data_IF_635798894409
#
_entry.id   IF_635798894409
#
_cell.length_a   1.000
_cell.length_b   1.000
_cell.length_c   1.000
_cell.angle_alpha   90.00
_cell.angle_beta   90.00
_cell.angle_gamma   90.00
#
_symmetry.space_group_name_H-M   'P 1'
#
loop_
_entity.id
_entity.type
_entity.pdbx_description
1 polymer ?
#
# COMPACT_ATOMS: atom_id res chain seq x y z
N UNK A 1 -10.23 -74.10 22.10
CA UNK A 1 -11.80 -74.05 21.08
C UNK A 1 -11.34 -73.53 19.96
N UNK A 2 -11.45 -74.58 18.76
CA UNK A 2 -12.11 -75.51 17.61
C UNK A 2 -12.10 -74.51 16.71
N UNK A 3 -11.37 -75.06 15.57
CA UNK A 3 -12.37 -75.81 14.46
C UNK A 3 -13.59 -75.92 13.64
N UNK A 4 -13.84 -75.14 12.88
CA UNK A 4 -12.88 -75.68 11.20
C UNK A 4 -14.18 -75.04 10.02
N UNK A 5 -13.10 -74.97 9.58
CA UNK A 5 -13.95 -75.65 8.28
C UNK A 5 -14.98 -76.68 7.65
N UNK A 6 -15.82 -77.37 6.75
CA UNK A 6 -15.22 -76.99 5.58
C UNK A 6 -16.62 -77.19 4.55
N UNK A 7 -16.03 -77.35 2.87
CA UNK A 7 -16.33 -78.23 1.62
C UNK A 7 -17.75 -78.14 1.27
N UNK A 8 -17.43 -78.21 -0.17
CA UNK A 8 -17.91 -78.70 -1.14
C UNK A 8 -18.96 -78.56 -1.84
N UNK A 9 -19.87 -79.21 -3.13
CA UNK A 9 -19.88 -79.80 -4.16
C UNK A 9 -20.29 -79.56 -5.40
N UNK A 10 -19.38 -79.72 -6.61
CA UNK A 10 -19.97 -79.95 -7.72
C UNK A 10 -21.78 -79.61 -8.56
N UNK A 11 -21.42 -79.57 -9.45
CA UNK A 11 -22.58 -80.26 -10.60
C UNK A 11 -22.67 -80.00 -11.69
N UNK A 12 -22.10 -80.81 -13.23
CA UNK A 12 -22.12 -80.78 -14.65
C UNK A 12 -23.56 -81.41 -14.95
N UNK A 13 -24.09 -80.03 -16.01
CA UNK A 13 -24.78 -80.62 -16.99
C UNK A 13 -24.87 -79.51 -18.19
N UNK A 14 -24.81 -79.88 -19.43
CA UNK A 14 -25.05 -79.14 -20.87
C UNK A 14 -26.21 -80.16 -21.01
N UNK A 15 -26.30 -80.09 -22.30
CA UNK A 15 -26.78 -78.82 -23.67
C UNK A 15 -28.30 -78.71 -24.35
N UNK A 16 -28.35 -78.03 -25.33
CA UNK A 16 -29.34 -78.13 -26.14
C UNK A 16 -30.62 -77.36 -25.96
N UNK A 17 -31.10 -76.56 -26.74
CA UNK A 17 -31.80 -76.31 -28.44
C UNK A 17 -32.23 -75.37 -28.57
N UNK A 18 -31.73 -75.25 -30.07
CA UNK A 18 -32.54 -74.00 -30.71
C UNK A 18 -34.09 -73.58 -30.84
N UNK A 19 -34.60 -72.86 -31.23
CA UNK A 19 -35.71 -72.28 -32.36
C UNK A 19 -36.61 -71.48 -31.80
N UNK A 20 -36.95 -70.72 -32.47
CA UNK A 20 -38.73 -69.73 -32.78
C UNK A 20 -39.07 -69.09 -31.77
N UNK A 21 -39.80 -68.20 -32.06
CA UNK A 21 -40.46 -67.15 -33.26
C UNK A 21 -41.24 -66.23 -32.74
N UNK A 22 -40.75 -65.21 -32.92
CA UNK A 22 -42.04 -63.89 -33.09
C UNK A 22 -42.76 -62.64 -32.28
N UNK A 23 -42.51 -61.42 -32.54
CA UNK A 23 -43.26 -60.52 -32.83
C UNK A 23 -43.52 -59.82 -31.55
N UNK A 24 -43.07 -58.76 -31.36
CA UNK A 24 -44.13 -57.49 -31.53
C UNK A 24 -42.46 -56.11 -31.83
N UNK A 25 -43.75 -55.10 -32.36
CA UNK A 25 -43.64 -53.63 -32.56
C UNK A 25 -42.82 -53.09 -31.77
N UNK A 26 -41.92 -52.20 -31.78
CA UNK A 26 -41.50 -50.46 -30.88
C UNK A 26 -40.88 -50.04 -32.63
N UNK A 27 -42.00 -48.86 -32.70
CA UNK A 27 -41.12 -47.76 -33.36
C UNK A 27 -39.96 -46.96 -32.52
N UNK A 28 -39.34 -47.44 -33.56
CA UNK A 28 -37.81 -45.76 -33.50
C UNK A 28 -38.16 -44.74 -34.33
N UNK A 29 -38.64 -43.91 -33.93
CA UNK A 29 -38.82 -42.59 -35.39
C UNK A 29 -37.54 -41.77 -34.79
N UNK A 30 -36.49 -41.88 -36.07
CA UNK A 30 -35.40 -41.19 -35.96
C UNK A 30 -35.86 -39.17 -35.86
N UNK A 31 -35.61 -38.25 -34.95
CA UNK A 31 -35.83 -36.80 -35.13
C UNK A 31 -34.47 -36.76 -35.68
N UNK A 32 -33.68 -36.62 -36.87
CA UNK A 32 -33.04 -35.74 -37.10
C UNK A 32 -32.90 -34.47 -36.75
N UNK A 33 -32.35 -33.91 -35.74
CA UNK A 33 -31.70 -32.21 -35.48
C UNK A 33 -30.46 -32.12 -35.93
N UNK A 34 -30.43 -31.51 -36.89
CA UNK A 34 -29.11 -30.62 -37.50
C UNK A 34 -28.54 -29.97 -36.17
N UNK A 35 -27.37 -29.95 -35.98
CA UNK A 35 -26.43 -29.34 -35.22
C UNK A 35 -26.33 -28.55 -36.18
N UNK A 36 -26.51 -27.38 -36.31
CA UNK A 36 -26.31 -25.77 -36.93
C UNK A 36 -24.82 -25.71 -35.91
N UNK A 37 -23.51 -25.52 -36.07
CA UNK A 37 -22.51 -25.35 -35.60
C UNK A 37 -22.28 -23.85 -35.97
N UNK A 38 -22.93 -22.91 -35.29
CA UNK A 38 -22.81 -21.59 -34.89
C UNK A 38 -20.87 -21.52 -34.54
N UNK A 39 -20.32 -21.95 -35.41
CA UNK A 39 -18.58 -21.22 -34.85
C UNK A 39 -18.89 -19.45 -34.59
N UNK A 40 -19.09 -19.43 -33.38
CA UNK A 40 -18.76 -17.98 -32.87
C UNK A 40 -17.95 -17.32 -32.86
N UNK A 41 -17.51 -16.58 -34.12
CA UNK A 41 -16.54 -16.10 -34.18
C UNK A 41 -16.12 -14.71 -32.97
N UNK A 42 -15.32 -14.79 -31.81
CA UNK A 42 -15.31 -14.07 -31.35
C UNK A 42 -14.05 -12.84 -32.11
N UNK A 43 -14.65 -12.16 -32.70
CA UNK A 43 -13.38 -11.27 -33.02
C UNK A 43 -12.91 -10.81 -31.53
N UNK A 44 -11.79 -11.41 -31.10
CA UNK A 44 -10.50 -10.45 -30.23
C UNK A 44 -10.74 -9.44 -30.99
N UNK A 45 -11.57 -8.16 -30.69
CA UNK A 45 -10.67 -6.55 -30.76
C UNK A 45 -9.62 -6.78 -30.40
N UNK A 46 -8.98 -6.92 -31.63
CA UNK A 46 -6.87 -6.57 -31.16
C UNK A 46 -6.65 -5.75 -30.34
N UNK A 47 -6.84 -5.87 -28.73
CA UNK A 47 -6.22 -4.86 -27.90
C UNK A 47 -4.90 -4.37 -28.49
N UNK A 48 -4.54 -2.82 -29.45
CA UNK A 48 -3.65 -2.49 -29.29
C UNK A 48 -3.03 -2.89 -28.56
N UNK A 49 -1.97 -3.67 -28.54
CA UNK A 49 -0.73 -3.56 -27.48
C UNK A 49 0.34 -2.42 -27.14
N UNK A 50 -0.37 -2.00 -26.63
CA UNK A 50 0.49 -0.22 -25.64
C UNK A 50 2.07 -0.53 -25.73
N UNK A 51 2.87 0.43 -26.76
CA UNK A 51 3.75 0.84 -26.84
C UNK A 51 4.44 1.27 -25.75
N UNK A 52 5.36 0.67 -25.16
CA UNK A 52 6.16 1.76 -23.78
C UNK A 52 6.52 3.02 -24.41
N UNK A 53 6.66 4.53 -23.58
CA UNK A 53 6.73 5.47 -24.09
C UNK A 53 7.48 5.64 -22.53
N UNK A 54 8.49 6.23 -22.47
CA UNK A 54 9.71 5.94 -22.89
C UNK A 54 9.90 4.58 -23.97
N UNK A 55 10.42 4.19 -24.42
CA UNK A 55 10.91 3.13 -25.22
C UNK A 55 12.10 2.22 -24.41
N UNK A 56 12.67 2.96 -23.79
CA UNK A 56 13.59 2.68 -22.59
C UNK A 56 14.00 2.80 -21.65
N UNK A 57 12.12 2.91 -20.90
CA UNK A 57 11.98 3.04 -19.49
C UNK A 57 12.07 1.69 -18.69
N UNK A 58 11.43 2.03 -17.46
CA UNK A 58 11.44 1.46 -16.14
C UNK A 58 10.06 1.83 -15.42
N UNK A 59 9.32 0.69 -14.65
CA UNK A 59 8.58 1.13 -13.97
C UNK A 59 9.26 1.41 -12.38
N UNK A 60 8.85 2.79 -11.72
CA UNK A 60 8.79 3.70 -10.67
C UNK A 60 7.63 3.90 -9.80
N UNK A 61 7.95 3.46 -8.57
CA UNK A 61 6.47 3.60 -7.84
C UNK A 61 6.47 5.05 -7.67
N UNK A 62 4.90 5.92 -7.90
CA UNK A 62 4.68 7.41 -8.02
C UNK A 62 3.76 7.72 -6.75
N UNK A 63 3.66 6.54 -5.96
CA UNK A 63 2.47 6.97 -4.96
C UNK A 63 2.72 5.18 -4.11
N UNK A 64 2.42 4.95 -2.62
CA UNK A 64 1.95 3.85 -2.44
C UNK A 64 1.88 4.31 -1.12
N UNK A 65 1.04 3.33 -0.13
CA UNK A 65 0.60 3.05 0.99
C UNK A 65 1.29 1.95 1.91
N UNK A 66 1.46 2.30 2.90
CA UNK A 66 1.78 0.54 3.90
C UNK A 66 0.70 0.13 4.28
N UNK A 67 0.60 -1.19 3.29
CA UNK A 67 -0.84 -2.30 4.02
C UNK A 67 -0.41 -2.66 5.23
N UNK A 68 -1.64 -2.81 6.13
CA UNK A 68 -1.77 -2.67 7.24
C UNK A 68 -3.34 -4.02 7.28
N UNK A 69 -2.99 -4.89 8.18
CA UNK A 69 -4.44 -5.92 8.60
C UNK A 69 -5.18 -4.48 9.26
N UNK A 70 -6.80 -4.62 8.96
CA UNK A 70 -7.09 -3.60 9.38
C UNK A 70 -7.84 -3.57 10.71
N UNK A 71 -7.94 -2.98 11.56
CA UNK A 71 -8.02 -2.58 12.92
C UNK A 71 -9.81 -2.94 12.63
N UNK A 72 -10.39 -3.81 14.33
CA UNK A 72 -11.87 -4.03 14.16
C UNK A 72 -12.55 -2.54 14.06
N UNK A 73 -12.16 -1.53 14.70
CA UNK A 73 -12.81 -0.50 14.64
C UNK A 73 -12.69 0.81 13.08
N UNK A 74 -11.83 0.47 12.64
CA UNK A 74 -11.29 0.74 11.14
C UNK A 74 -11.54 -0.33 10.51
N UNK A 75 -12.64 -1.78 10.37
CA UNK A 75 -12.94 -1.88 9.34
C UNK A 75 -13.90 -1.42 8.52
N UNK A 76 -14.75 -1.61 7.48
CA UNK A 76 -15.66 -0.89 6.48
C UNK A 76 -16.77 -0.92 7.56
N UNK A 77 -17.64 0.21 7.60
CA UNK A 77 -19.37 0.17 8.30
C UNK A 77 -19.97 -0.50 7.37
N UNK A 78 -21.11 -0.84 8.32
CA UNK A 78 -22.48 -1.50 7.80
C UNK A 78 -23.04 -0.50 7.08
N UNK A 79 -23.48 -0.97 5.87
CA UNK A 79 -23.90 -2.20 5.59
C UNK A 79 -22.57 -2.72 4.75
N UNK A 80 -21.02 -1.92 4.69
CA UNK A 80 -20.51 -2.34 3.54
C UNK A 80 -19.11 -3.69 4.61
N UNK A 81 -20.05 -4.18 5.56
CA UNK A 81 -19.29 -5.59 5.79
C UNK A 81 -18.91 -6.32 5.12
N UNK A 82 -17.42 -6.62 4.66
CA UNK A 82 -16.58 -7.50 4.04
C UNK A 82 -16.67 -7.10 2.73
N UNK A 83 -16.75 -5.87 2.24
CA UNK A 83 -17.12 -5.28 0.99
C UNK A 83 -18.07 -5.89 -0.15
N UNK A 84 -19.33 -6.79 0.68
CA UNK A 84 -19.88 -7.82 -0.27
C UNK A 84 -20.85 -6.77 -1.19
N UNK A 85 -21.47 -6.55 -2.46
CA UNK A 85 -22.21 -6.01 -3.42
C UNK A 85 -21.36 -4.49 -3.06
N UNK A 86 -20.28 -4.21 -3.07
CA UNK A 86 -19.63 -2.73 -2.55
C UNK A 86 -18.76 -2.34 -3.99
N UNK A 87 -19.13 -1.13 -4.03
CA UNK A 87 -18.30 -0.47 -5.17
C UNK A 87 -17.55 0.98 -3.75
N UNK A 88 -16.25 0.86 -4.11
CA UNK A 88 -14.94 1.81 -3.49
C UNK A 88 -14.61 2.83 -4.16
N UNK A 89 -14.67 4.06 -3.74
CA UNK A 89 -13.75 4.72 -4.92
C UNK A 89 -12.79 5.82 -3.78
N UNK A 90 -11.98 5.64 -4.44
CA UNK A 90 -10.50 6.03 -3.79
C UNK A 90 -10.10 7.15 -4.46
N UNK A 91 -9.47 7.94 -3.74
CA UNK A 91 -8.54 9.10 -4.47
C UNK A 91 -6.77 9.17 -3.83
N UNK A 92 -5.75 8.68 -4.94
CA UNK A 92 -4.44 9.04 -4.57
C UNK A 92 -3.58 10.16 -5.60
N UNK A 93 -2.64 11.01 -4.57
CA UNK A 93 -1.47 12.12 -5.62
C UNK A 93 -0.30 11.51 -6.22
N UNK A 94 -0.12 11.18 -7.44
CA UNK A 94 0.74 10.78 -8.06
C UNK A 94 2.00 11.91 -7.55
N UNK A 95 3.44 11.67 -7.38
CA UNK A 95 4.00 12.50 -7.07
C UNK A 95 5.09 12.67 -8.55
N UNK A 96 5.54 12.10 -9.43
CA UNK A 96 5.46 12.37 -10.99
C UNK A 96 4.85 12.16 -11.92
N UNK A 97 4.83 12.72 -13.29
CA UNK A 97 4.05 13.14 -14.19
C UNK A 97 4.60 11.39 -15.12
N UNK A 98 3.65 10.64 -15.85
CA UNK A 98 4.27 9.44 -16.89
C UNK A 98 2.94 9.01 -17.63
N UNK A 99 3.24 8.82 -18.98
CA UNK A 99 1.99 8.86 -20.10
C UNK A 99 1.39 7.64 -19.77
N UNK A 100 2.22 6.46 -19.02
CA UNK A 100 1.65 4.86 -18.59
C UNK A 100 2.01 5.15 -17.21
N UNK A 101 0.97 4.47 -16.66
CA UNK A 101 0.80 4.15 -15.62
C UNK A 101 0.12 2.66 -15.23
N UNK A 102 -0.12 1.84 -13.41
CA UNK A 102 -0.43 0.42 -13.36
C UNK A 102 -0.48 0.49 -12.11
N UNK A 103 -1.65 -0.10 -11.48
CA UNK A 103 -2.08 -0.32 -10.18
C UNK A 103 -1.95 -1.14 -9.33
N UNK A 104 -1.31 -1.29 -8.43
CA UNK A 104 -1.02 -2.26 -7.86
C UNK A 104 -2.42 -2.56 -6.29
N UNK A 105 -3.23 -3.42 -6.39
CA UNK A 105 -4.14 -4.41 -5.06
C UNK A 105 -3.28 -5.14 -4.69
N UNK A 106 -3.70 -5.19 -3.40
CA UNK A 106 -3.18 -5.86 -1.96
C UNK A 106 -4.07 -6.97 -1.57
N UNK A 107 -3.76 -8.21 -1.28
CA UNK A 107 -4.39 -8.60 -0.16
C UNK A 107 -3.29 -9.56 0.80
N UNK A 108 -2.11 -8.66 0.63
CA UNK A 108 -1.24 -9.22 1.86
C UNK A 108 -1.82 -9.67 3.28
N UNK A 109 -2.81 -9.19 3.96
CA UNK A 109 -3.15 -9.24 5.26
C UNK A 109 -4.44 -10.19 5.30
N UNK A 110 -4.87 -10.44 3.68
CA UNK A 110 -5.85 -11.24 3.68
C UNK A 110 -5.89 -12.61 4.37
N UNK A 111 -7.05 -13.54 4.79
CA UNK A 111 -6.54 -14.86 4.85
C UNK A 111 -7.37 -15.65 3.91
N UNK A 112 -8.09 -15.24 3.22
CA UNK A 112 -8.68 -15.70 1.71
C UNK A 112 -8.58 -15.26 0.43
N UNK A 113 -9.11 -15.63 -0.39
CA UNK A 113 -8.35 -14.92 -1.87
C UNK A 113 -9.67 -13.66 -1.79
N UNK A 114 -9.00 -12.53 -2.26
CA UNK A 114 -10.08 -10.95 -2.74
C UNK A 114 -10.35 -10.94 -4.01
N UNK A 115 -11.92 -11.32 -4.36
CA UNK A 115 -12.59 -11.42 -5.98
C UNK A 115 -12.39 -9.83 -6.08
N UNK A 116 -11.72 -9.39 -7.10
CA UNK A 116 -12.20 -7.92 -7.69
C UNK A 116 -12.80 -8.11 -9.09
N UNK A 117 -14.32 -7.90 -9.28
CA UNK A 117 -15.25 -7.95 -9.85
C UNK A 117 -14.77 -7.08 -11.15
N UNK A 118 -14.51 -5.46 -10.83
CA UNK A 118 -14.05 -4.54 -12.00
C UNK A 118 -13.79 -3.59 -11.14
N UNK A 119 -12.29 -2.64 -12.01
CA UNK A 119 -11.82 -1.57 -11.60
C UNK A 119 -12.19 -0.46 -12.41
N UNK A 120 -11.87 0.93 -12.16
CA UNK A 120 -11.77 1.43 -13.44
C UNK A 120 -10.77 2.96 -12.42
N UNK A 121 -10.09 3.54 -13.58
CA UNK A 121 -9.37 4.93 -12.92
C UNK A 121 -9.99 6.28 -14.04
N UNK A 122 -10.05 7.00 -13.13
CA UNK A 122 -10.59 8.43 -13.71
C UNK A 122 -9.37 9.58 -12.83
N UNK A 123 -9.93 11.08 -13.91
CA UNK A 123 -9.32 12.13 -13.14
C UNK A 123 -10.78 12.38 -12.13
N UNK A 124 -10.43 12.14 -10.54
CA UNK A 124 -11.41 13.53 -10.08
C UNK A 124 -12.41 14.76 -10.74
N UNK A 125 -12.88 15.04 -10.25
CA UNK A 125 -13.33 16.89 -10.66
C UNK A 125 -13.35 17.27 -10.18
N UNK A 126 -12.55 18.71 -10.41
CA UNK A 126 -12.14 19.46 -9.75
C UNK A 126 -10.42 19.11 -9.05
N UNK A 127 -9.62 17.98 -9.88
CA UNK A 127 -8.83 17.59 -9.27
C UNK A 127 -8.60 17.33 -8.07
N UNK A 128 -9.66 17.39 -6.94
CA UNK A 128 -9.63 17.40 -5.94
C UNK A 128 -9.59 16.08 -4.71
N UNK A 129 -8.83 15.83 -3.84
CA UNK A 129 -8.81 15.00 -2.96
C UNK A 129 -9.90 14.57 -2.10
N UNK A 130 -10.37 12.97 -1.90
CA UNK A 130 -11.59 12.79 -1.53
C UNK A 130 -13.04 12.89 -2.40
N UNK A 131 -12.81 13.12 -3.41
CA UNK A 131 -13.69 13.79 -4.63
C UNK A 131 -14.65 12.09 -4.99
N UNK A 132 -15.79 12.39 -4.19
CA UNK A 132 -16.84 11.44 -5.13
C UNK A 132 -17.12 11.37 -6.49
N UNK A 133 -16.71 12.46 -6.73
CA UNK A 133 -17.39 12.64 -8.73
C UNK A 133 -16.09 12.58 -9.28
N UNK A 134 -16.29 12.31 -11.12
CA UNK A 134 -14.97 12.29 -11.61
C UNK A 134 -15.21 12.68 -13.10
N UNK A 135 -13.90 13.01 -14.07
CA UNK A 135 -14.48 13.51 -14.85
C UNK A 135 -14.69 12.55 -16.37
N UNK A 136 -15.78 11.95 -16.15
CA UNK A 136 -15.78 10.78 -16.91
C UNK A 136 -15.58 10.76 -18.67
N UNK A 137 -15.14 11.74 -19.21
CA UNK A 137 -14.38 11.80 -20.35
C UNK A 137 -12.92 11.44 -20.22
N UNK A 138 -12.60 11.26 -18.85
CA UNK A 138 -11.06 10.33 -18.28
C UNK A 138 -11.18 8.68 -17.89
N UNK A 139 -12.42 8.80 -18.04
CA UNK A 139 -12.35 6.98 -17.29
C UNK A 139 -12.15 6.11 -18.27
N UNK A 140 -11.39 5.13 -17.10
CA UNK A 140 -10.84 3.80 -18.26
C UNK A 140 -10.95 2.89 -17.58
N UNK A 141 -11.18 1.48 -17.95
CA UNK A 141 -11.86 0.35 -17.32
C UNK A 141 -9.66 -0.15 -16.93
N UNK A 142 -9.71 -0.44 -15.99
CA UNK A 142 -8.49 -1.53 -15.51
C UNK A 142 -8.74 -3.15 -15.30
N UNK A 143 -7.50 -3.67 -16.58
CA UNK A 143 -7.40 -5.11 -16.65
C UNK A 143 -6.71 -5.79 -15.89
N UNK A 144 -6.77 -7.08 -15.90
CA UNK A 144 -5.58 -7.77 -15.54
C UNK A 144 -5.26 -8.99 -16.42
N UNK A 145 -4.18 -9.23 -16.55
CA UNK A 145 -3.72 -10.26 -17.66
C UNK A 145 -4.79 -10.06 -18.79
N UNK A 146 -5.36 -9.00 -19.55
CA UNK A 146 -6.32 -9.08 -20.54
C UNK A 146 -7.85 -9.16 -19.84
N UNK A 147 -8.25 -9.65 -18.57
CA UNK A 147 -9.60 -9.73 -17.75
C UNK A 147 -9.90 -8.24 -17.06
N UNK A 148 -10.99 -8.22 -17.02
CA UNK A 148 -11.90 -7.20 -16.47
C UNK A 148 -11.93 -7.55 -14.80
N UNK A 149 -11.70 -8.59 -14.68
CA UNK A 149 -11.94 -9.25 -13.21
C UNK A 149 -10.36 -9.85 -12.63
N UNK A 150 -10.00 -10.54 -11.16
CA UNK A 150 -9.35 -10.95 -11.27
C UNK A 150 -9.33 -11.34 -9.06
N UNK A 151 -8.80 -12.82 -9.35
CA UNK A 151 -9.07 -13.17 -7.86
C UNK A 151 -7.35 -13.39 -7.04
N UNK A 152 -7.22 -12.39 -5.95
CA UNK A 152 -5.82 -12.13 -5.59
C UNK A 152 -5.75 -12.63 -4.50
N UNK A 153 -5.05 -13.93 -4.62
CA UNK A 153 -4.78 -15.02 -3.55
C UNK A 153 -4.41 -14.86 -1.98
N UNK A 154 -4.54 -15.63 -1.51
CA UNK A 154 -4.62 -14.92 -0.11
C UNK A 154 -2.83 -14.60 0.32
N UNK A 155 -2.64 -12.72 0.78
CA UNK A 155 -1.20 -12.98 1.20
C UNK A 155 -0.28 -11.90 -0.43
N UNK A 156 -1.24 -12.37 -1.36
CA UNK A 156 -0.75 -11.98 -2.67
C UNK A 156 -1.08 -10.44 -2.85
N UNK A 157 -0.38 -10.23 -3.79
CA UNK A 157 -0.69 -8.88 -4.99
C UNK A 157 -1.11 -8.94 -6.20
N UNK A 158 -1.82 -8.04 -7.01
CA UNK A 158 -1.87 -7.97 -8.28
C UNK A 158 -1.95 -6.81 -8.76
N UNK A 159 -1.39 -6.47 -10.18
CA UNK A 159 -0.77 -5.47 -11.14
C UNK A 159 -1.95 -5.04 -11.62
N UNK A 160 -2.34 -4.12 -12.27
CA UNK A 160 -3.05 -4.20 -13.61
C UNK A 160 -2.16 -4.19 -14.90
N UNK A 161 -2.48 -4.41 -15.77
CA UNK A 161 -1.89 -4.23 -17.43
C UNK A 161 -1.62 -2.78 -16.97
N UNK A 162 -0.95 -2.16 -18.02
CA UNK A 162 -0.39 -0.60 -18.50
C UNK A 162 -1.50 0.00 -18.60
N UNK A 163 -1.75 0.89 -18.50
CA UNK A 163 -2.73 1.83 -18.99
C UNK A 163 -2.11 2.92 -19.89
N UNK A 164 -2.66 3.61 -20.63
CA UNK A 164 -2.21 4.95 -21.94
C UNK A 164 -3.01 5.98 -21.17
N UNK A 165 -2.47 6.54 -19.64
CA UNK A 165 -3.43 7.35 -18.90
C UNK A 165 -2.00 8.44 -18.27
N UNK A 166 -2.29 9.57 -19.13
CA UNK A 166 -1.27 10.26 -19.14
C UNK A 166 -1.57 11.18 -17.54
N UNK A 167 -0.65 10.86 -16.91
CA UNK A 167 -0.85 12.20 -15.65
C UNK A 167 0.42 13.13 -15.35
N UNK A 168 0.26 13.87 -15.04
CA UNK A 168 1.34 15.42 -14.45
C UNK A 168 1.85 15.17 -13.16
N UNK A 169 3.14 15.20 -12.64
CA UNK A 169 3.11 15.52 -11.34
C UNK A 169 2.21 16.18 -10.50
N UNK A 170 1.96 15.48 -9.28
CA UNK A 170 1.35 16.29 -8.32
C UNK A 170 -0.48 16.09 -8.66
N UNK A 171 -0.59 15.27 -9.49
CA UNK A 171 -2.33 15.08 -10.27
C UNK A 171 -2.81 14.05 -9.22
N UNK A 172 -4.11 14.32 -9.12
CA UNK A 172 -5.02 13.43 -8.10
C UNK A 172 -5.62 12.49 -9.53
N UNK A 173 -5.83 11.04 -8.81
CA UNK A 173 -6.14 10.12 -9.96
C UNK A 173 -7.39 9.46 -8.80
N UNK A 174 -8.26 9.26 -9.32
CA UNK A 174 -9.63 8.11 -8.73
C UNK A 174 -9.48 6.75 -9.23
N UNK A 175 -9.30 5.98 -8.25
CA UNK A 175 -9.32 4.15 -8.40
C UNK A 175 -10.91 4.08 -8.02
N UNK A 176 -11.42 3.25 -8.54
CA UNK A 176 -12.78 2.79 -8.06
C UNK A 176 -12.61 1.14 -8.11
N UNK A 177 -12.99 0.53 -7.49
CA UNK A 177 -13.11 -0.92 -7.71
C UNK A 177 -14.24 -1.10 -6.94
N UNK A 178 -15.08 -2.44 -7.64
CA UNK A 178 -16.37 -3.14 -7.03
C UNK A 178 -16.09 -4.80 -6.76
N UNK A 179 -16.51 -5.15 -5.49
CA UNK A 179 -16.81 -6.13 -5.44
C UNK A 179 -18.18 -6.99 -5.02
N UNK A 180 -18.36 -7.85 -6.13
CA UNK A 180 -19.89 -8.20 -5.71
C UNK A 180 -20.00 -9.15 -4.82
N UNK A 181 -18.82 -10.46 -4.83
CA UNK A 181 -19.30 -11.38 -3.33
C UNK A 181 -18.15 -10.69 -2.58
N UNK A 182 -17.16 -9.46 -2.56
CA UNK A 182 -16.88 -8.67 -1.26
C UNK A 182 -15.22 -9.90 -1.25
N UNK A 183 -14.72 -9.77 0.32
CA UNK A 183 -13.68 -10.28 0.49
C UNK A 183 -14.41 -11.83 1.17
N UNK A 184 -15.48 -11.55 1.68
CA UNK A 184 -16.12 -12.67 3.24
C UNK A 184 -14.99 -12.95 3.98
N UNK A 185 -14.09 -12.10 4.55
CA UNK A 185 -12.90 -12.10 5.55
C UNK A 185 -13.13 -10.82 6.35
N UNK A 186 -13.16 -10.59 7.30
CA UNK A 186 -12.76 -9.06 8.16
C UNK A 186 -11.24 -9.15 8.37
N UNK A 187 -10.50 -10.03 7.38
CA UNK A 187 -8.65 -9.60 7.58
C UNK A 187 -8.34 -8.98 6.57
N UNK A 188 -9.01 -7.59 6.38
CA UNK A 188 -8.72 -6.34 5.52
C UNK A 188 -7.72 -6.30 5.10
N UNK A 189 -7.02 -5.91 4.11
CA UNK A 189 -5.71 -5.32 4.04
C UNK A 189 -6.41 -4.15 3.75
N UNK A 190 -5.75 -2.69 4.17
CA UNK A 190 -6.35 -1.57 4.28
C UNK A 190 -4.98 -0.66 4.66
N UNK A 191 -5.47 0.45 4.81
CA UNK A 191 -4.70 1.83 5.02
C UNK A 191 -5.71 2.62 6.01
N UNK A 192 -5.68 2.65 7.17
CA UNK A 192 -6.36 3.31 7.88
C UNK A 192 -6.18 4.99 7.92
N UNK A 193 -5.14 4.85 8.34
CA UNK A 193 -3.97 6.43 7.95
C UNK A 193 -4.18 7.77 7.04
N UNK A 194 -5.31 6.60 5.93
CA UNK A 194 -5.42 7.85 4.86
C UNK A 194 -5.10 9.23 5.14
N UNK A 195 -6.23 9.92 5.72
CA UNK A 195 -6.28 11.26 5.81
C UNK A 195 -7.08 11.36 4.22
N UNK A 196 -7.96 10.91 3.95
CA UNK A 196 -8.42 10.79 2.61
C UNK A 196 -9.57 10.22 2.61
N UNK A 197 -10.80 10.70 2.41
CA UNK A 197 -12.31 10.05 1.75
C UNK A 197 -12.36 9.50 1.01
N UNK A 198 -12.59 8.20 1.64
CA UNK A 198 -12.86 7.07 0.36
C UNK A 198 -14.31 6.83 0.77
N UNK A 199 -14.77 6.60 -0.85
CA UNK A 199 -16.66 6.61 -0.73
C UNK A 199 -17.16 5.08 -0.97
N UNK A 200 -17.90 4.60 -0.07
CA UNK A 200 -18.66 3.35 -0.19
C UNK A 200 -20.15 3.16 -1.48
N UNK A 201 -20.55 2.33 -1.46
CA UNK A 201 -21.91 2.27 -2.11
C UNK A 201 -21.85 0.66 -2.65
N UNK A 202 -23.03 0.41 -2.63
CA UNK A 202 -23.73 -0.90 -2.90
C UNK A 202 -24.02 -0.76 -4.62
N UNK A 203 -23.73 -2.07 -4.98
CA UNK A 203 -23.99 -1.64 -6.50
C UNK A 203 -22.91 -1.79 -6.98
N UNK A 204 -23.14 -2.14 -8.11
CA UNK A 204 -21.62 -1.74 -9.19
C UNK A 204 -21.75 -0.30 -9.78
N UNK A 205 -21.07 0.42 -9.44
CA UNK A 205 -21.12 1.82 -10.04
C UNK A 205 -19.77 2.63 -10.64
N UNK A 206 -18.67 1.87 -10.48
CA UNK A 206 -17.60 2.35 -11.07
C UNK A 206 -16.81 3.25 -12.06
N UNK A 207 -18.56 3.44 -12.89
CA UNK A 207 -18.42 4.28 -14.18
C UNK A 207 -19.65 4.82 -13.77
N UNK A 208 -19.72 5.41 -12.35
CA UNK A 208 -21.08 6.81 -12.06
C UNK A 208 -20.16 7.75 -12.13
N UNK A 209 -20.73 8.73 -12.36
CA UNK A 209 -20.17 10.19 -12.85
C UNK A 209 -20.29 10.83 -11.33
N UNK A 210 -21.04 10.94 -10.39
CA UNK A 210 -20.98 11.08 -9.13
C UNK A 210 -21.40 10.33 -8.27
N UNK A 211 -20.80 9.88 -6.98
CA UNK A 211 -21.64 8.85 -6.33
C UNK A 211 -22.65 9.37 -5.32
N UNK A 212 -22.41 10.61 -5.30
CA UNK A 212 -23.70 11.60 -4.29
C UNK A 212 -25.17 11.44 -4.83
N UNK A 213 -25.26 11.11 -6.04
CA UNK A 213 -26.43 10.96 -6.75
C UNK A 213 -27.34 9.29 -6.25
N UNK A 214 -26.24 8.53 -5.41
CA UNK A 214 -27.44 7.50 -5.75
C UNK A 214 -27.25 7.10 -3.88
N UNK A 215 -28.40 6.36 -3.98
CA UNK A 215 -28.71 6.40 -2.39
C UNK A 215 -27.83 5.24 -1.36
N UNK A 216 -27.99 5.67 -0.22
CA UNK A 216 -27.02 4.76 1.15
C UNK A 216 -25.60 4.67 0.55
N UNK A 217 -25.43 6.15 0.12
CA UNK A 217 -23.45 5.97 -0.28
C UNK A 217 -22.77 6.47 1.29
N UNK A 218 -21.75 6.27 1.66
CA UNK A 218 -21.38 6.10 3.00
C UNK A 218 -20.01 6.59 2.69
N UNK A 219 -18.96 7.13 3.55
CA UNK A 219 -17.76 8.04 3.50
C UNK A 219 -17.22 7.19 4.36
N UNK A 220 -15.79 7.06 4.48
CA UNK A 220 -14.35 6.78 5.87
C UNK A 220 -13.36 7.47 5.06
N UNK A 221 -12.05 7.55 6.08
CA UNK A 221 -10.84 8.32 5.85
C UNK A 221 -10.06 7.43 5.54
N UNK A 222 -10.20 5.97 5.01
CA UNK A 222 -8.97 4.61 5.18
C UNK A 222 -9.09 4.36 3.51
N UNK A 223 -8.08 3.79 3.30
CA UNK A 223 -7.78 3.40 1.80
C UNK A 223 -7.68 1.82 2.29
N UNK A 224 -8.44 1.05 0.96
CA UNK A 224 -8.70 -0.59 0.94
C UNK A 224 -8.06 -1.04 -0.25
N UNK A 225 -7.10 -1.99 -0.42
CA UNK A 225 -6.60 -2.60 -0.93
C UNK A 225 -5.98 -1.89 -2.02
N UNK A 226 -5.80 -0.75 -2.25
CA UNK A 226 -4.80 0.29 -3.23
C UNK A 226 -3.73 0.55 -2.04
N UNK A 227 -2.60 -0.48 -3.03
CA UNK A 227 -0.88 -0.51 -2.68
C UNK A 227 0.03 0.34 -2.95
N UNK A 228 -0.04 0.20 -4.31
CA UNK A 228 0.82 1.32 -4.97
C UNK A 228 0.51 1.78 -6.38
N UNK A 229 1.17 2.74 -6.59
CA UNK A 229 0.95 3.38 -8.69
C UNK A 229 2.06 3.49 -8.94
N UNK A 230 2.56 2.77 -10.14
CA UNK A 230 3.73 2.96 -10.64
C UNK A 230 3.36 3.24 -12.26
N UNK A 231 4.29 4.74 -12.69
CA UNK A 231 4.62 5.17 -13.49
C UNK A 231 5.53 4.60 -14.59
N UNK A 232 5.48 4.42 -15.64
CA UNK A 232 6.29 3.73 -16.72
C UNK A 232 7.49 4.89 -17.08
N UNK A 233 8.54 5.34 -16.73
CA UNK A 233 9.56 6.65 -16.65
C UNK A 233 11.25 6.44 -17.09
N UNK A 234 11.37 7.35 -17.53
CA UNK A 234 12.93 7.32 -17.83
C UNK A 234 14.05 6.83 -16.74
N UNK A 235 14.88 6.27 -16.81
CA UNK A 235 15.77 5.50 -16.01
C UNK A 235 16.09 6.37 -14.73
N UNK A 236 16.27 7.84 -15.09
CA UNK A 236 17.18 9.02 -14.59
C UNK A 236 15.75 8.88 -12.98
N UNK A 237 14.79 8.65 -13.15
CA UNK A 237 13.43 9.03 -12.38
C UNK A 237 13.84 8.09 -11.14
N UNK A 238 13.69 8.34 -10.27
CA UNK A 238 13.87 7.49 -8.72
C UNK A 238 12.67 7.39 -7.60
N UNK A 239 12.81 6.51 -7.18
CA UNK A 239 11.97 6.86 -5.56
C UNK A 239 12.56 7.33 -4.27
N UNK A 240 12.20 7.92 -3.67
CA UNK A 240 12.75 7.97 -2.02
C UNK A 240 11.15 7.24 -1.80
N UNK A 241 11.94 6.16 -0.47
CA UNK A 241 10.98 5.41 0.32
C UNK A 241 11.17 6.11 1.31
N UNK A 242 9.98 6.52 2.42
CA UNK A 242 9.88 6.85 3.61
C UNK A 242 9.26 5.78 4.82
N UNK A 243 9.92 4.90 5.24
CA UNK A 243 9.47 4.59 6.41
C UNK A 243 9.32 5.25 7.73
N UNK A 244 7.90 5.12 8.23
CA UNK A 244 7.90 6.22 9.80
C UNK A 244 6.55 5.54 10.22
N UNK A 245 5.96 5.88 11.21
CA UNK A 245 4.57 6.00 12.25
C UNK A 245 4.12 7.15 12.31
N UNK A 246 3.02 7.41 12.78
CA UNK A 246 1.69 8.50 12.86
C UNK A 246 1.88 9.76 12.62
N UNK A 247 3.13 10.17 12.50
CA UNK A 247 4.25 11.64 12.43
C UNK A 247 3.86 11.79 10.83
N UNK A 248 4.83 10.29 10.17
CA UNK A 248 5.16 10.45 9.03
C UNK A 248 3.57 10.25 7.86
N UNK A 249 2.96 9.09 8.82
CA UNK A 249 1.83 8.69 8.33
C UNK A 249 0.47 9.84 7.92
N UNK A 250 1.00 11.02 9.16
CA UNK A 250 0.33 12.19 8.83
C UNK A 250 -0.59 12.71 9.64
N UNK A 251 -0.83 11.61 10.89
CA UNK A 251 -1.48 12.82 12.03
C UNK A 251 -1.26 14.12 12.39
N UNK A 252 -2.63 14.76 12.20
CA UNK A 252 -2.84 16.25 12.66
C UNK A 252 -2.58 17.01 11.07
N UNK A 253 -2.47 16.13 10.50
CA UNK A 253 -2.44 17.13 8.96
C UNK A 253 -4.14 17.44 8.61
N UNK A 254 -4.38 17.96 7.31
CA UNK A 254 -6.01 18.17 6.96
C UNK A 254 -6.24 17.18 6.88
N UNK A 255 -7.39 16.74 6.59
CA UNK A 255 -8.31 15.42 5.73
C UNK A 255 -8.70 16.03 4.14
N UNK A 256 -7.82 15.43 3.37
CA UNK A 256 -7.74 15.47 2.19
C UNK A 256 -6.82 16.87 1.32
N UNK A 257 -6.22 18.01 2.40
CA UNK A 257 -5.54 18.41 2.21
C UNK A 257 -4.12 18.29 1.92
N UNK A 258 -3.48 16.92 1.42
CA UNK A 258 -2.21 16.45 0.94
C UNK A 258 -1.26 18.10 1.83
N UNK A 259 -1.33 17.82 3.00
CA UNK A 259 -0.39 18.39 3.49
C UNK A 259 0.74 17.99 4.87
N UNK A 260 0.56 16.25 4.80
CA UNK A 260 1.75 15.60 5.75
C UNK A 260 2.92 16.44 5.16
N UNK A 261 4.12 16.06 6.07
CA UNK A 261 5.49 16.17 5.39
C UNK A 261 5.85 15.54 4.44
N UNK A 262 5.91 13.94 4.17
CA UNK A 262 6.08 13.69 2.73
C UNK A 262 5.43 14.88 1.53
N UNK A 263 4.21 14.91 1.59
CA UNK A 263 3.38 15.38 0.71
C UNK A 263 4.05 17.08 0.27
N UNK A 264 4.54 18.41 1.52
CA UNK A 264 5.14 19.13 1.34
C UNK A 264 6.50 19.23 1.26
N UNK A 265 7.18 17.68 1.21
CA UNK A 265 8.63 17.46 0.66
C UNK A 265 8.09 16.85 -1.08
N UNK A 266 7.49 16.47 -1.22
CA UNK A 266 7.38 16.42 -2.82
C UNK A 266 7.37 17.65 -3.54
N UNK A 267 6.57 18.57 -2.35
CA UNK A 267 5.81 20.10 -3.59
C UNK A 267 7.51 20.97 -3.64
N UNK A 268 8.16 20.23 -2.58
CA UNK A 268 9.48 20.98 -2.59
C UNK A 268 10.83 20.49 -3.96
N UNK A 269 10.51 19.20 -3.98
CA UNK A 269 11.16 18.54 -5.23
C UNK A 269 10.42 19.11 -6.49
N UNK A 270 9.47 19.10 -6.21
CA UNK A 270 8.86 19.35 -7.70
C UNK A 270 9.39 21.07 -7.91
N UNK A 271 9.02 21.55 -7.03
CA UNK A 271 9.95 23.06 -7.21
C UNK A 271 11.34 23.31 -7.44
N UNK A 272 12.59 22.55 -7.04
CA UNK A 272 13.65 22.27 -7.54
C UNK A 272 14.11 22.21 -8.57
N UNK A 273 14.63 22.71 -9.44
CA UNK A 273 15.37 22.47 -10.76
C UNK A 273 15.73 21.04 -11.07
N UNK A 274 16.72 20.71 -10.23
CA UNK A 274 17.87 19.55 -10.37
C UNK A 274 17.02 17.87 -9.78
N UNK A 275 15.80 18.44 -8.85
CA UNK A 275 15.03 17.17 -8.66
C UNK A 275 13.90 17.37 -8.99
N UNK A 276 13.29 18.06 -9.92
CA UNK A 276 11.59 18.40 -10.66
C UNK A 276 11.56 16.82 -11.47
N UNK A 277 10.70 16.19 -11.14
CA UNK A 277 10.00 15.51 -12.81
C UNK A 277 10.95 13.93 -12.33
N UNK A 278 12.01 14.01 -11.38
CA UNK A 278 13.20 12.73 -11.46
C UNK A 278 13.26 12.04 -9.93
N UNK A 279 12.70 12.94 -8.94
CA UNK A 279 12.01 12.05 -7.64
C UNK A 279 10.75 11.63 -7.71
N UNK A 280 10.52 10.56 -6.69
CA UNK A 280 9.58 10.48 -6.37
C UNK A 280 9.35 10.12 -4.66
N UNK A 281 8.37 10.58 -4.01
CA UNK A 281 8.25 10.55 -2.77
C UNK A 281 6.91 9.32 -2.31
N UNK A 282 7.51 8.26 -1.57
CA UNK A 282 6.96 7.31 -1.09
C UNK A 282 6.54 6.65 0.04
N UNK A 283 5.22 7.58 0.42
CA UNK A 283 5.18 7.02 2.13
C UNK A 283 4.39 5.56 2.28
N UNK A 284 5.67 5.07 3.21
CA UNK A 284 5.50 3.91 3.79
C UNK A 284 5.50 3.58 5.14
N UNK A 285 4.78 4.80 5.89
CA UNK A 285 4.54 4.76 7.23
C UNK A 285 3.04 4.41 7.73
N UNK A 286 3.03 3.86 8.83
CA UNK A 286 1.88 3.66 9.55
C UNK A 286 1.87 4.35 11.11
N UNK A 287 0.36 4.70 11.34
CA UNK A 287 0.21 4.89 12.50
C UNK A 287 0.47 3.44 13.65
N UNK A 288 1.06 4.07 14.75
CA UNK A 288 1.61 3.66 15.77
C UNK A 288 2.80 2.57 15.64
N UNK A 289 3.13 2.28 14.47
CA UNK A 289 3.72 1.09 13.48
C UNK A 289 5.57 1.67 14.70
N UNK A 290 5.87 0.62 15.30
CA UNK A 290 7.08 0.46 15.60
C UNK A 290 7.97 -0.62 15.24
N UNK A 291 9.35 -0.30 15.42
CA UNK A 291 10.56 -0.97 14.70
C UNK A 291 10.82 -2.50 15.35
N UNK A 292 10.76 -2.55 16.62
CA UNK A 292 10.79 -3.71 17.29
C UNK A 292 9.61 -4.94 17.44
N UNK A 293 8.22 -4.28 17.43
CA UNK A 293 7.45 -5.22 17.97
C UNK A 293 5.90 -4.62 16.87
N UNK A 294 5.46 -5.88 16.58
CA UNK A 294 4.10 -5.26 15.60
C UNK A 294 2.95 -3.91 16.09
N UNK A 295 2.97 -3.21 15.86
CA UNK A 295 2.00 -2.32 16.18
C UNK A 295 0.35 -2.38 15.80
N UNK A 296 0.16 -0.99 15.13
CA UNK A 296 -0.94 -0.80 14.16
C UNK A 296 -0.94 -1.88 12.92
N UNK A 297 0.62 -1.84 12.66
CA UNK A 297 0.86 -2.71 11.51
C UNK A 297 2.15 -3.76 11.90
N UNK A 298 2.67 -4.33 10.79
CA UNK A 298 4.21 -4.98 11.45
C UNK A 298 5.27 -4.46 11.55
N UNK A 299 6.01 -4.67 12.69
CA UNK A 299 6.80 -4.36 12.78
C UNK A 299 8.02 -3.60 11.73
N UNK A 300 8.85 -2.77 11.84
CA UNK A 300 9.74 -2.38 10.96
C UNK A 300 10.83 -3.38 10.02
N UNK A 301 11.38 -4.02 11.20
CA UNK A 301 12.22 -5.30 10.87
C UNK A 301 11.90 -6.27 9.97
N UNK A 302 10.72 -6.70 10.15
CA UNK A 302 10.20 -7.72 9.31
C UNK A 302 9.42 -7.16 7.81
N UNK A 303 9.57 -6.11 7.53
CA UNK A 303 8.45 -5.43 6.38
C UNK A 303 9.30 -4.64 5.73
N UNK A 304 11.01 -4.52 5.61
CA UNK A 304 11.62 -3.54 5.21
C UNK A 304 11.66 -4.44 3.63
N UNK A 305 11.79 -5.56 3.55
CA UNK A 305 11.75 -6.29 2.20
C UNK A 305 10.61 -5.95 1.26
N UNK A 306 9.24 -6.20 1.65
CA UNK A 306 8.17 -6.00 1.07
C UNK A 306 7.88 -4.40 0.85
N UNK A 307 8.23 -3.09 1.77
CA UNK A 307 7.79 -2.02 2.24
C UNK A 307 8.68 -1.14 1.52
N UNK A 308 10.16 -1.28 1.74
CA UNK A 308 10.94 -0.35 0.44
C UNK A 308 11.35 -1.46 -0.74
N UNK A 309 12.41 -2.65 -0.25
CA UNK A 309 13.30 -3.03 -1.45
C UNK A 309 12.65 -4.05 -2.28
N UNK A 310 11.16 -4.29 -2.46
CA UNK A 310 10.78 -4.61 -3.67
C UNK A 310 9.48 -4.03 -3.58
N UNK A 311 9.95 -2.33 -3.59
CA UNK A 311 9.58 -1.25 -4.74
C UNK A 311 10.11 -0.88 -6.00
N UNK A 312 9.04 -0.14 -6.67
CA UNK A 312 9.84 -0.12 -8.27
C UNK A 312 10.40 1.50 -8.22
N UNK A 313 11.84 1.54 -8.73
CA UNK A 313 12.50 2.44 -9.08
C UNK A 313 12.79 3.01 -7.68
N UNK A 314 13.19 1.97 -6.23
CA UNK A 314 14.01 2.69 -5.01
C UNK A 314 15.04 2.94 -5.42
N UNK A 315 15.78 4.62 -5.07
CA UNK A 315 17.16 4.37 -5.48
C UNK A 315 17.33 5.15 -4.14
N UNK A 316 16.93 5.84 -3.24
CA UNK A 316 16.86 5.97 -1.71
C UNK A 316 15.88 5.57 -0.75
N UNK A 317 16.26 5.19 0.67
CA UNK A 317 15.47 4.82 1.54
C UNK A 317 15.48 6.07 2.74
N UNK A 318 14.50 5.92 3.55
CA UNK A 318 14.97 6.79 5.03
C UNK A 318 13.55 6.09 6.05
N UNK A 319 14.57 6.52 7.35
CA UNK A 319 13.36 5.88 8.65
C UNK A 319 13.40 7.00 9.80
N UNK A 320 12.12 7.25 10.04
CA UNK A 320 11.92 8.49 10.88
C UNK A 320 11.03 7.57 11.47
N UNK A 321 11.33 6.78 13.16
CA UNK A 321 10.77 5.82 13.82
C UNK A 321 11.23 5.81 15.27
N UNK A 322 10.48 5.04 15.59
CA UNK A 322 11.02 4.75 17.21
C UNK A 322 10.23 5.41 18.82
N UNK A 323 9.45 6.41 17.99
CA UNK A 323 8.66 7.05 19.31
C UNK A 323 7.86 6.14 19.98
N UNK A 324 7.12 5.13 19.29
CA UNK A 324 5.98 4.31 19.42
C UNK A 324 7.15 2.99 20.73
N UNK A 325 8.28 2.65 20.06
CA UNK A 325 9.04 1.68 20.91
C UNK A 325 9.24 2.49 22.15
N UNK A 326 10.17 3.40 22.49
CA UNK A 326 10.07 3.95 23.34
C UNK A 326 8.76 4.66 24.31
N UNK A 327 7.72 4.98 23.50
CA UNK A 327 6.27 5.41 24.02
C UNK A 327 5.89 4.33 24.73
N UNK A 328 5.66 3.18 24.34
CA UNK A 328 4.61 2.21 24.58
C UNK A 328 5.60 1.40 25.50
N UNK A 329 6.87 1.48 25.82
CA UNK A 329 7.72 1.20 26.81
C UNK A 329 7.53 0.95 28.47
N UNK A 330 7.51 -0.61 28.93
CA UNK A 330 7.23 -0.33 30.46
C UNK A 330 8.35 0.08 31.51
N UNK A 331 7.96 0.65 32.21
CA UNK A 331 9.42 1.13 33.09
C UNK A 331 10.59 -0.20 33.42
N UNK A 332 10.44 -1.31 33.46
CA UNK A 332 10.88 -2.38 33.52
C UNK A 332 11.37 -2.58 32.22
N UNK A 333 11.22 -2.02 31.12
CA UNK A 333 12.21 -2.67 29.36
C UNK A 333 12.52 -1.10 29.08
N UNK A 334 12.37 -0.08 29.04
CA UNK A 334 12.16 1.65 28.96
C UNK A 334 14.46 1.81 28.72
N UNK A 335 15.07 1.05 29.34
CA UNK A 335 16.09 0.96 29.73
C UNK A 335 17.09 0.14 28.45
N UNK A 336 16.40 -0.92 28.07
CA UNK A 336 16.95 -1.97 26.84
C UNK A 336 16.36 -1.35 25.83
N UNK A 337 15.35 -0.58 25.69
CA UNK A 337 14.52 -0.28 24.13
C UNK A 337 15.74 0.24 23.33
N UNK A 338 16.57 1.30 23.96
CA UNK A 338 17.94 2.04 23.13
C UNK A 338 18.65 1.07 22.09
N UNK A 339 19.53 0.37 23.18
CA UNK A 339 20.12 -0.24 22.42
C UNK A 339 19.50 -1.52 21.82
N UNK A 340 18.14 -1.68 21.31
CA UNK A 340 17.95 -2.66 20.55
C UNK A 340 17.21 -2.30 19.77
N UNK A 341 16.90 -0.76 19.40
CA UNK A 341 16.41 0.56 18.42
C UNK A 341 17.83 0.66 17.66
N UNK A 342 18.84 0.76 18.36
CA UNK A 342 20.25 0.87 17.93
C UNK A 342 20.46 -0.11 16.75
N UNK A 343 20.83 -1.35 17.60
CA UNK A 343 20.77 -2.64 17.01
C UNK A 343 20.04 -2.75 15.70
N UNK A 344 18.75 -2.72 15.72
CA UNK A 344 17.72 -2.74 14.86
C UNK A 344 18.09 -2.09 13.63
N UNK A 345 18.46 -0.68 13.97
CA UNK A 345 18.95 0.47 12.92
C UNK A 345 20.23 -0.01 12.09
N UNK A 346 21.27 -0.43 12.29
CA UNK A 346 22.28 -0.83 12.02
C UNK A 346 21.85 -2.48 11.37
N UNK A 347 20.75 -3.03 11.49
CA UNK A 347 20.42 -4.32 10.89
C UNK A 347 19.81 -4.03 9.47
N UNK A 348 18.88 -2.97 9.56
CA UNK A 348 17.97 -2.63 8.84
C UNK A 348 18.52 -1.87 7.16
N UNK A 349 20.18 -0.81 7.99
CA UNK A 349 21.13 -0.82 7.40
C UNK A 349 22.05 -1.03 6.14
N UNK A 350 22.17 -2.55 7.01
CA UNK A 350 23.02 -3.09 6.15
C UNK A 350 21.98 -3.78 5.35
N UNK A 351 21.00 -4.34 5.25
CA UNK A 351 19.83 -4.58 4.27
C UNK A 351 19.71 -4.19 3.25
N UNK A 352 19.41 -2.48 3.53
CA UNK A 352 19.10 -1.60 2.41
C UNK A 352 20.78 -1.10 1.55
N UNK A 353 21.75 -1.51 2.51
CA UNK A 353 22.81 -1.09 1.56
C UNK A 353 23.07 -2.75 0.53
N UNK A 354 22.88 -3.77 1.39
CA UNK A 354 23.31 -4.86 -0.11
C UNK A 354 22.41 -4.45 -1.60
N UNK A 355 21.68 -3.87 -1.56
CA UNK A 355 20.89 -3.43 -2.59
C UNK A 355 21.88 -1.83 -3.59
N UNK A 356 23.00 -1.39 -2.88
CA UNK A 356 23.39 0.21 -3.24
C UNK A 356 22.30 0.78 -2.71
N UNK A 357 21.06 0.90 -1.90
CA UNK A 357 20.55 2.30 -1.08
C UNK A 357 21.01 2.60 -0.74
N UNK A 358 21.06 4.52 -0.73
CA UNK A 358 21.27 5.34 0.42
C UNK A 358 20.24 5.00 1.62
N UNK A 359 20.51 4.82 2.51
CA UNK A 359 19.76 4.85 3.55
C UNK A 359 19.49 6.41 4.95
N UNK A 360 18.70 7.09 5.06
CA UNK A 360 19.02 8.25 5.71
C UNK A 360 17.88 7.79 6.71
N UNK A 361 18.57 8.56 8.09
CA UNK A 361 18.09 9.03 9.15
C UNK A 361 17.18 9.98 10.02
N UNK A 362 16.33 9.80 10.55
CA UNK A 362 15.58 11.13 11.18
C UNK A 362 15.99 10.90 12.76
N UNK A 363 15.99 12.34 13.91
CA UNK A 363 16.08 12.09 14.75
C UNK A 363 14.57 11.91 14.94
N UNK A 364 14.34 10.96 16.48
CA UNK A 364 12.77 11.18 17.10
C UNK A 364 12.64 12.47 17.53
N UNK A 365 11.34 13.34 17.25
CA UNK A 365 10.80 14.25 17.58
C UNK A 365 10.37 14.19 19.56
N UNK A 366 10.62 15.48 19.98
CA UNK A 366 10.28 15.68 21.58
C UNK A 366 8.27 15.27 21.74
N UNK A 367 8.37 14.87 22.38
CA UNK A 367 6.82 14.56 23.01
C UNK A 367 6.69 15.36 24.70
N UNK A 368 6.94 15.91 25.14
CA UNK A 368 6.88 16.43 26.05
C UNK A 368 5.50 16.68 26.44
N UNK A 369 4.53 16.31 27.53
CA UNK A 369 3.40 16.86 27.09
C UNK A 369 2.15 15.91 26.92
N UNK A 370 2.78 14.75 26.39
CA UNK A 370 2.03 13.52 25.56
C UNK A 370 1.95 12.23 26.96
N UNK A 371 1.22 11.36 26.85
CA UNK A 371 0.60 10.00 28.08
C UNK A 371 2.22 9.47 27.32
N UNK A 372 2.95 9.31 26.55
CA UNK A 372 4.11 8.59 25.97
C UNK A 372 5.56 9.31 26.54
N UNK A 373 5.04 10.41 27.58
CA UNK A 373 6.32 11.27 27.99
C UNK A 373 6.18 10.55 29.58
N UNK A 374 7.90 10.83 29.91
CA UNK A 374 8.50 10.10 31.28
C UNK A 374 9.90 10.28 31.39
N UNK A 375 10.74 10.87 32.29
CA UNK A 375 12.01 11.44 32.28
C UNK A 375 12.65 10.04 31.73
N UNK A 376 12.51 8.94 32.26
CA UNK A 376 12.95 7.66 31.36
C UNK A 376 12.82 7.75 29.94
N UNK A 377 11.79 7.84 29.60
CA UNK A 377 11.49 7.67 28.02
C UNK A 377 12.14 9.09 27.32
N UNK A 378 11.87 10.19 27.89
CA UNK A 378 12.94 10.76 27.03
C UNK A 378 14.35 10.72 27.39
N UNK A 379 15.14 10.39 28.33
CA UNK A 379 16.21 9.54 28.37
C UNK A 379 16.98 8.96 27.34
N UNK A 380 15.82 8.03 27.32
CA UNK A 380 15.77 7.17 25.80
C UNK A 380 15.84 7.72 24.67
N UNK A 381 15.13 8.66 24.19
CA UNK A 381 14.87 9.29 23.17
C UNK A 381 15.96 9.97 22.66
N UNK A 382 16.68 10.80 23.60
CA UNK A 382 18.09 11.86 23.88
C UNK A 382 19.09 10.63 23.87
N UNK A 383 18.91 9.60 24.29
CA UNK A 383 20.10 8.73 24.02
C UNK A 383 20.16 8.31 21.97
N UNK A 384 19.23 7.91 21.69
CA UNK A 384 18.82 7.05 20.62
C UNK A 384 19.01 8.68 19.58
N UNK A 385 18.48 9.68 19.39
CA UNK A 385 19.21 10.83 18.58
C UNK A 385 20.13 11.56 18.65
N UNK A 386 21.49 11.49 20.22
CA UNK A 386 22.25 11.36 19.69
C UNK A 386 23.22 10.28 18.73
N UNK A 387 22.99 8.67 19.34
CA UNK A 387 23.16 7.79 18.31
C UNK A 387 23.58 8.29 16.97
N UNK A 388 22.26 8.30 16.63
CA UNK A 388 21.79 8.78 15.40
C UNK A 388 22.26 9.80 14.54
N UNK A 389 22.71 11.16 15.38
CA UNK A 389 23.64 11.97 14.81
C UNK A 389 24.86 11.81 14.61
N UNK A 390 25.76 11.13 15.75
CA UNK A 390 26.92 10.69 15.48
C UNK A 390 27.65 9.51 14.73
N UNK A 391 26.14 8.86 14.25
CA UNK A 391 26.09 7.70 12.79
C UNK A 391 25.73 8.02 11.75
N UNK A 392 25.30 9.46 11.40
CA UNK A 392 25.24 10.02 10.41
C UNK A 392 26.33 10.30 9.82
N UNK A 393 26.77 10.18 8.22
CA UNK A 393 27.66 10.91 7.28
C UNK A 393 28.51 9.94 6.82
N UNK A 394 29.74 9.90 6.28
CA UNK A 394 30.77 9.18 6.00
C UNK A 394 30.86 8.22 6.94
N UNK A 395 30.60 6.32 6.40
CA UNK A 395 30.98 5.70 7.19
C UNK A 395 30.02 5.32 8.47
N UNK A 396 28.89 6.27 8.13
CA UNK A 396 28.07 6.02 9.21
C UNK A 396 27.14 4.47 9.00
N UNK A 397 26.20 4.09 9.80
CA UNK A 397 24.70 3.40 10.01
C UNK A 397 23.91 3.89 8.73
N UNK A 398 23.90 5.68 9.16
CA UNK A 398 23.07 6.39 7.59
C UNK A 398 24.30 7.29 6.93
N UNK A 399 23.43 7.19 5.94
CA UNK A 399 24.51 8.00 4.80
C UNK A 399 23.93 9.93 4.94
N UNK A 400 22.62 10.06 5.56
CA UNK A 400 22.60 11.24 6.13
C UNK A 400 21.77 11.91 7.03
N UNK A 401 21.68 12.60 7.97
CA UNK A 401 20.77 12.85 8.99
C UNK A 401 19.95 14.18 8.30
N UNK A 402 18.41 13.41 9.15
CA UNK A 402 17.39 14.30 9.15
C UNK A 402 16.93 15.30 10.01
N UNK A 403 17.74 16.17 10.71
CA UNK A 403 17.60 16.32 12.61
C UNK A 403 16.10 17.03 12.84
N UNK A 404 15.07 16.15 12.80
CA UNK A 404 13.43 16.37 12.59
C UNK A 404 13.25 16.85 14.57
N UNK A 405 14.23 16.76 15.40
CA UNK A 405 13.96 16.71 17.03
C UNK A 405 14.51 18.09 16.72
N UNK A 406 15.50 18.98 16.00
CA UNK A 406 15.69 19.97 16.49
C UNK A 406 15.05 21.05 14.86
N UNK A 407 14.25 20.61 14.14
CA UNK A 407 13.53 21.70 13.47
C UNK A 407 11.97 21.62 14.14
N UNK A 408 12.01 20.91 15.11
CA UNK A 408 9.97 20.91 15.51
C UNK A 408 9.98 21.79 17.32
N UNK A 409 11.30 21.39 18.41
CA UNK A 409 11.36 21.41 19.38
C UNK A 409 11.57 23.03 19.88
N UNK A 410 10.94 23.53 20.60
CA UNK A 410 10.50 24.52 21.03
C UNK A 410 11.99 25.00 21.63
N UNK A 411 12.57 25.70 20.44
CA UNK A 411 13.75 26.61 21.15
C UNK A 411 13.91 28.17 21.43
N UNK A 412 11.97 28.03 21.75
CA UNK A 412 12.14 30.33 21.96
C UNK A 412 12.94 30.11 23.65
N UNK A 413 13.42 31.39 23.60
CA UNK A 413 13.61 32.11 24.93
C UNK A 413 12.80 31.55 26.17
N UNK A 414 13.64 30.74 27.13
CA UNK A 414 12.47 30.05 27.87
C UNK A 414 11.36 29.06 27.31
N UNK A 415 11.52 28.15 26.41
CA UNK A 415 10.96 26.95 25.78
C UNK A 415 11.56 26.21 26.77
N UNK A 416 11.38 24.83 26.41
CA UNK A 416 11.57 23.98 26.96
C UNK A 416 11.43 22.91 25.30
N UNK A 417 13.07 22.30 25.06
CA UNK A 417 13.14 21.64 24.15
C UNK A 417 12.89 20.01 23.97
N UNK A 418 12.25 19.30 25.18
CA UNK A 418 11.62 18.37 25.20
C UNK A 418 10.41 18.47 24.33
N UNK A 419 9.60 19.56 24.26
CA UNK A 419 8.36 20.08 23.65
C UNK A 419 8.25 20.08 22.15
N UNK A 420 7.51 19.93 21.89
CA UNK A 420 7.26 20.63 20.07
C UNK A 420 7.02 22.38 20.31
N UNK A 421 7.14 22.96 19.26
CA UNK A 421 7.43 24.12 19.24
C UNK A 421 5.59 24.42 19.67
N UNK A 422 5.00 25.20 20.11
CA UNK A 422 3.47 25.23 20.15
C UNK A 422 2.82 25.71 19.12
N UNK A 423 3.53 26.15 18.24
CA UNK A 423 2.80 26.81 17.07
C UNK A 423 2.98 25.60 16.11
N UNK A 424 3.61 24.50 15.91
CA UNK A 424 4.13 23.11 15.57
C UNK A 424 2.62 22.25 15.94
N UNK A 425 2.51 22.35 17.22
CA UNK A 425 1.63 21.09 17.81
C UNK A 425 0.00 21.23 17.55
N UNK A 426 0.03 20.13 17.31
CA UNK A 426 -1.42 19.67 17.07
C UNK A 426 -2.06 20.03 18.31
N UNK A 427 -1.75 19.94 19.22
CA UNK A 427 -2.33 19.71 20.65
C UNK A 427 -2.21 18.69 21.65
N UNK A 428 -1.65 17.41 21.26
CA UNK A 428 -1.43 16.25 22.19
C UNK A 428 -0.16 15.90 22.51
N UNK A 429 1.16 17.15 22.00
CA UNK A 429 2.24 16.93 22.69
C UNK A 429 3.23 15.97 21.72
N UNK A 430 2.83 15.20 20.35
CA UNK A 430 3.26 14.11 19.90
C UNK A 430 2.83 14.57 18.26
N UNK A 431 1.73 14.84 17.86
CA UNK A 431 1.93 14.98 16.41
C UNK A 431 2.18 16.77 16.55
N UNK A 432 2.31 16.60 14.97
CA UNK A 432 2.33 18.05 14.14
C UNK A 432 0.93 18.24 13.36
N UNK A 433 0.66 19.65 13.93
CA UNK A 433 -0.09 20.27 12.72
C UNK A 433 0.54 20.59 11.55
N UNK A 434 -0.25 20.85 10.43
CA UNK A 434 0.29 21.24 8.90
C UNK A 434 1.67 22.41 8.57
N UNK A 435 1.57 23.43 9.98
CA UNK A 435 2.73 24.34 9.69
C UNK A 435 3.99 23.48 10.51
N UNK A 436 3.46 22.29 11.47
CA UNK A 436 4.92 21.54 12.11
C UNK A 436 5.42 20.35 10.70
N UNK A 437 4.44 19.95 9.60
CA UNK A 437 5.15 19.32 9.06
C UNK A 437 5.33 20.02 7.79
N UNK A 438 5.29 21.02 7.84
CA UNK A 438 6.45 22.02 6.54
C UNK A 438 7.44 22.43 7.02
N UNK A 439 7.49 22.13 8.13
CA UNK A 439 8.78 22.74 8.84
C UNK A 439 9.84 21.73 9.18
N UNK A 440 9.33 20.21 9.04
CA UNK A 440 9.95 19.43 8.71
C UNK A 440 10.32 19.09 7.05
N UNK A 441 9.54 19.27 6.24
CA UNK A 441 9.65 18.96 5.20
C UNK A 441 11.03 19.97 4.18
N UNK A 442 10.83 20.86 4.97
CA UNK A 442 11.98 22.36 4.73
C UNK A 442 13.23 21.28 5.21
N UNK A 443 13.25 20.89 6.29
CA UNK A 443 14.71 20.23 7.19
C UNK A 443 15.48 19.46 6.06
N UNK A 444 14.69 19.02 5.27
CA UNK A 444 15.37 17.86 4.01
C UNK A 444 16.36 18.60 2.93
N UNK A 445 17.65 18.38 2.76
CA UNK A 445 18.41 18.89 2.49
C UNK A 445 17.91 17.89 0.82
N UNK A 446 17.55 18.44 -0.01
CA UNK A 446 17.16 17.85 -1.73
C UNK A 446 18.90 17.63 -2.77
N UNK A 447 20.02 18.25 -1.70
CA UNK A 447 21.18 18.12 -2.37
C UNK A 447 21.88 16.61 -2.07
N UNK A 448 20.90 16.11 -1.41
CA UNK A 448 21.18 14.15 -0.84
C UNK A 448 20.94 13.64 -2.16
N UNK A 449 19.96 13.98 -2.74
CA UNK A 449 19.61 13.15 -3.80
C UNK A 449 20.82 13.46 -5.66
N UNK A 450 21.29 14.45 -5.34
CA UNK A 450 22.98 14.71 -6.56
C UNK A 450 23.30 13.66 -5.51
N UNK A 451 23.91 14.06 -4.19
CA UNK A 451 25.17 13.23 -3.93
C UNK A 451 24.94 11.99 -3.58
N UNK A 452 23.95 11.03 -3.67
CA UNK A 452 23.79 9.74 -3.80
C UNK A 452 23.14 9.27 -5.20
N UNK A 453 23.21 10.10 -6.14
CA UNK A 453 22.85 9.92 -7.51
C UNK A 453 23.11 8.12 -8.15
N UNK A 454 24.37 8.25 -7.51
CA UNK A 454 25.27 6.82 -7.79
C UNK A 454 24.48 5.57 -6.98
N UNK A 455 24.00 5.98 -5.73
CA UNK A 455 23.94 4.52 -4.75
C UNK A 455 25.12 4.77 -3.78
N UNK A 456 24.99 4.40 -2.76
CA UNK A 456 26.52 3.64 -2.33
C UNK A 456 26.87 2.50 -2.48
N UNK A 457 27.87 2.12 -1.33
CA UNK A 457 28.83 0.51 -1.70
C UNK A 457 27.86 -0.44 -0.71
N UNK A 458 27.83 -1.35 -1.45
CA UNK A 458 26.75 -2.58 -0.33
C UNK A 458 27.79 -3.07 0.69
N UNK A 459 28.81 -3.35 0.64
CA UNK A 459 29.95 -3.50 1.89
C UNK A 459 29.86 -2.99 2.73
N UNK A 460 29.39 -3.30 3.78
CA UNK A 460 29.01 -2.54 5.20
C UNK A 460 29.41 -3.90 6.63
#
# INVERSE_FOLDING_TARGET
MNIGAPDHVNGQAGPELSSLSDSSMVNISLYWVGAALLSALYASAAVEALTPDPANGRWVDTWASMPQLTETSNLPPSPFIQFRNTTVRQTIRVSTGAKQIRIRLSNAFGTINLPITSATIAFPLNGTAGASAIQTSSLQTLTFSGNTSVVIPNGALAVTDPIAFAVQPETMVTVTVYLEQGQQSSDITSHPGSRTTSWLVNGNHVGAADLRDLSGLTSVEHWYFLSAVEAWSPKAVKALVIIGDSITDGRGSTTNGNDRWPDQLLTRTQSNPTTKNIITIINQAAGGNRILADGLGPNVFGRIERDVLSHSGVAYAMIFEGVNDIGTASPTTINTVPDLLIQAFRQISVRVHALGIPFFGATITPFFGNTYYTPQNEAARKRVNEWIRSHSGSGGVFDALIDFDAAVRDNSVGGNVERINPTFDSGDGLHLNPAGYKAMAETFDLTLFDKFASGVIGFQ
#
